data_IF_137754494218
#
_entry.id   IF_137754494218
#
_cell.length_a   1.000
_cell.length_b   1.000
_cell.length_c   1.000
_cell.angle_alpha   90.00
_cell.angle_beta   90.00
_cell.angle_gamma   90.00
#
_symmetry.space_group_name_H-M   'P 1'
#
loop_
_entity.id
_entity.type
_entity.pdbx_description
1 polymer ?
#
# COMPACT_ATOMS: atom_id res chain seq x y z
N UNK A 1 -12.00 12.43 -23.57
CA UNK A 1 -11.48 11.77 -21.70
C UNK A 1 -11.99 10.38 -21.52
N UNK A 2 -11.13 9.73 -21.18
CA UNK A 2 -11.51 8.76 -20.09
C UNK A 2 -11.28 8.13 -19.21
N UNK A 3 -12.62 7.64 -18.29
CA UNK A 3 -13.02 7.80 -17.16
C UNK A 3 -12.82 6.30 -16.32
N UNK A 4 -12.72 6.12 -15.40
CA UNK A 4 -12.11 4.73 -14.57
C UNK A 4 -13.82 4.68 -14.08
N UNK A 5 -14.17 5.01 -13.68
CA UNK A 5 -15.73 4.72 -13.23
C UNK A 5 -16.90 5.88 -13.15
N UNK A 6 -17.93 5.23 -12.86
CA UNK A 6 -19.39 5.96 -13.04
C UNK A 6 -19.40 7.27 -12.26
N UNK A 7 -18.68 7.04 -11.20
CA UNK A 7 -18.68 8.53 -10.28
C UNK A 7 -17.47 9.65 -11.01
N UNK A 8 -16.72 9.23 -11.84
CA UNK A 8 -15.96 10.13 -12.52
C UNK A 8 -16.62 10.69 -14.01
N UNK A 9 -17.29 9.74 -14.15
CA UNK A 9 -18.09 10.34 -15.19
C UNK A 9 -19.29 11.39 -14.64
N UNK A 10 -19.58 10.70 -13.44
CA UNK A 10 -21.15 12.18 -12.98
C UNK A 10 -19.99 13.56 -12.19
N UNK A 11 -19.54 12.91 -12.25
CA UNK A 11 -18.26 14.42 -11.81
C UNK A 11 -17.85 15.41 -12.99
N UNK A 12 -17.55 14.43 -14.14
CA UNK A 12 -17.40 15.36 -15.09
C UNK A 12 -18.46 15.99 -15.77
N UNK A 13 -19.85 15.33 -15.60
CA UNK A 13 -21.04 15.82 -15.73
C UNK A 13 -21.14 17.25 -15.47
N UNK A 14 -21.53 17.33 -13.68
CA UNK A 14 -21.40 18.03 -13.05
C UNK A 14 -20.66 19.15 -12.59
N UNK A 15 -19.40 19.02 -13.30
CA UNK A 15 -18.38 20.29 -14.11
C UNK A 15 -18.98 21.01 -15.46
N UNK A 16 -19.77 20.42 -16.20
CA UNK A 16 -20.66 20.39 -17.19
C UNK A 16 -19.67 20.28 -18.49
N UNK A 17 -18.96 19.20 -18.25
CA UNK A 17 -18.20 18.72 -19.63
C UNK A 17 -19.42 17.97 -20.49
N UNK A 18 -19.26 17.91 -21.37
CA UNK A 18 -20.52 17.73 -22.62
C UNK A 18 -20.24 16.08 -22.99
N UNK A 19 -21.36 15.31 -22.72
CA UNK A 19 -21.45 13.88 -22.97
C UNK A 19 -22.27 14.05 -23.81
N UNK A 20 -22.67 14.77 -25.19
CA UNK A 20 -22.98 14.31 -26.68
C UNK A 20 -22.68 15.25 -27.86
N UNK A 21 -22.43 14.39 -28.86
CA UNK A 21 -21.93 14.61 -30.29
C UNK A 21 -22.92 16.32 -30.42
N UNK A 22 -22.52 17.31 -30.18
CA UNK A 22 -22.87 18.54 -30.54
C UNK A 22 -21.95 19.01 -31.88
N UNK A 23 -22.25 19.29 -32.98
CA UNK A 23 -20.82 20.14 -34.03
C UNK A 23 -19.53 20.58 -33.83
N UNK A 24 -19.15 19.87 -34.42
CA UNK A 24 -17.29 19.89 -34.90
C UNK A 24 -16.30 19.86 -33.95
N UNK A 25 -16.69 20.01 -32.78
CA UNK A 25 -15.66 19.91 -31.56
C UNK A 25 -15.82 18.26 -30.48
N UNK A 26 -15.49 17.50 -31.06
CA UNK A 26 -16.25 16.03 -30.17
C UNK A 26 -15.36 16.04 -29.09
N UNK A 27 -15.70 16.51 -27.81
CA UNK A 27 -14.74 16.02 -26.40
C UNK A 27 -15.99 14.41 -26.09
N UNK A 28 -15.44 13.62 -26.40
CA UNK A 28 -15.78 12.47 -25.75
C UNK A 28 -15.56 12.05 -24.83
N UNK A 29 -16.49 11.51 -23.52
CA UNK A 29 -16.42 11.10 -22.16
C UNK A 29 -16.67 9.69 -22.31
N UNK A 30 -15.74 8.77 -21.80
CA UNK A 30 -16.17 7.36 -22.18
C UNK A 30 -16.19 6.96 -20.45
N UNK A 31 -16.65 5.86 -19.84
CA UNK A 31 -16.04 4.97 -19.39
C UNK A 31 -15.30 3.80 -19.82
N UNK A 32 -13.89 3.74 -19.41
CA UNK A 32 -13.16 2.39 -20.07
C UNK A 32 -12.31 1.85 -19.18
N UNK A 33 -13.43 1.69 -17.64
CA UNK A 33 -12.39 1.17 -16.78
C UNK A 33 -11.45 2.04 -16.29
N UNK A 34 -10.84 1.05 -15.04
CA UNK A 34 -9.54 1.51 -14.15
C UNK A 34 -8.09 0.80 -15.22
N UNK A 35 -7.19 1.24 -15.29
CA UNK A 35 -6.42 1.03 -16.03
C UNK A 35 -5.36 1.06 -15.09
N UNK A 36 -5.23 1.62 -13.88
CA UNK A 36 -4.76 1.10 -13.04
C UNK A 36 -4.74 -0.55 -12.37
N UNK A 37 -5.94 -1.17 -12.43
CA UNK A 37 -6.48 -2.06 -12.09
C UNK A 37 -6.32 -3.30 -13.70
N UNK A 38 -5.76 -2.91 -14.31
CA UNK A 38 -5.03 -3.62 -15.90
C UNK A 38 -4.13 -4.28 -15.21
N UNK A 39 -3.28 -2.83 -15.31
CA UNK A 39 -1.91 -2.93 -14.64
C UNK A 39 -1.64 -3.79 -13.34
N UNK A 40 -2.46 -3.59 -11.95
CA UNK A 40 -2.10 -4.50 -11.31
C UNK A 40 -2.21 -6.36 -11.20
N UNK A 41 -3.42 -6.24 -12.04
CA UNK A 41 -3.57 -7.45 -12.36
C UNK A 41 -2.75 -8.37 -13.54
N UNK A 42 -2.15 -7.54 -14.31
CA UNK A 42 -0.80 -7.95 -15.37
C UNK A 42 0.29 -8.43 -14.31
N UNK A 43 0.72 -6.89 -13.34
CA UNK A 43 2.02 -7.61 -12.93
C UNK A 43 1.82 -8.27 -11.59
N UNK A 44 0.54 -8.30 -11.28
CA UNK A 44 0.36 -9.48 -10.18
C UNK A 44 0.89 -11.26 -10.23
N UNK A 45 1.32 -11.40 -11.25
CA UNK A 45 1.82 -12.52 -12.06
C UNK A 45 3.35 -12.69 -11.84
N UNK A 46 3.30 -11.24 -12.15
CA UNK A 46 5.02 -11.02 -12.12
C UNK A 46 5.76 -10.58 -10.48
N UNK A 47 4.74 -10.56 -9.34
CA UNK A 47 5.28 -10.14 -8.14
C UNK A 47 6.25 -11.25 -7.63
N UNK A 48 6.98 -10.15 -7.08
CA UNK A 48 8.39 -10.54 -6.17
C UNK A 48 8.29 -10.46 -5.07
N UNK A 49 8.60 -11.52 -4.20
CA UNK A 49 8.89 -11.46 -2.60
C UNK A 49 10.17 -10.23 -2.32
N UNK A 50 9.98 -9.39 -1.70
CA UNK A 50 10.99 -8.39 -1.08
C UNK A 50 12.33 -9.20 -0.48
N UNK A 51 13.25 -9.19 -1.00
CA UNK A 51 14.57 -9.42 -0.17
C UNK A 51 14.91 -9.61 1.25
N UNK A 52 14.68 -8.22 1.95
CA UNK A 52 14.28 -8.05 3.31
C UNK A 52 12.98 -8.78 3.60
N UNK A 53 11.91 -9.23 3.47
CA UNK A 53 11.18 -9.98 3.66
C UNK A 53 11.28 -11.58 3.71
N UNK A 54 11.46 -12.07 2.69
CA UNK A 54 12.10 -13.97 2.42
C UNK A 54 13.19 -13.77 3.61
N UNK A 55 14.08 -12.90 4.02
CA UNK A 55 15.07 -12.87 5.16
C UNK A 55 14.54 -12.76 6.17
N UNK A 56 13.11 -12.24 6.57
CA UNK A 56 12.75 -12.55 8.00
C UNK A 56 12.06 -13.66 7.93
N UNK A 57 11.32 -14.29 6.83
CA UNK A 57 10.76 -15.55 7.30
C UNK A 57 11.96 -17.11 7.06
N UNK A 58 12.51 -17.04 6.94
CA UNK A 58 14.02 -17.70 6.77
C UNK A 58 14.08 -17.64 7.84
N UNK A 59 14.69 -16.73 8.34
CA UNK A 59 15.16 -16.61 10.04
C UNK A 59 14.31 -17.13 11.18
N UNK A 60 12.31 -17.19 10.57
CA UNK A 60 11.36 -17.51 11.63
C UNK A 60 11.21 -19.06 11.47
N UNK A 61 11.80 -19.60 10.15
CA UNK A 61 11.37 -21.01 9.52
C UNK A 61 12.04 -21.80 10.36
N UNK A 62 13.53 -21.40 10.06
CA UNK A 62 14.64 -22.30 10.88
C UNK A 62 14.96 -22.95 9.74
N UNK A 63 14.75 -22.80 8.20
CA UNK A 63 15.38 -23.29 6.88
C UNK A 63 16.21 -22.52 6.60
N UNK A 64 17.71 -23.44 6.36
CA UNK A 64 18.66 -22.58 5.57
C UNK A 64 17.96 -22.15 4.47
N UNK A 65 18.75 -20.86 3.97
CA UNK A 65 18.53 -20.56 2.83
C UNK A 65 19.54 -20.57 2.07
N UNK A 66 20.14 -21.93 2.10
CA UNK A 66 20.92 -22.68 1.58
C UNK A 66 20.46 -23.64 -0.29
N UNK A 67 19.08 -24.22 0.36
CA UNK A 67 18.75 -25.22 -0.69
C UNK A 67 17.35 -24.70 -0.97
N UNK A 68 17.29 -23.96 -1.62
CA UNK A 68 15.96 -23.47 -2.52
C UNK A 68 16.11 -23.79 -3.75
N UNK A 69 16.05 -24.60 -4.37
CA UNK A 69 16.26 -24.97 -6.00
C UNK A 69 15.06 -23.89 -6.74
N UNK A 70 15.40 -23.21 -7.63
CA UNK A 70 14.30 -22.18 -8.52
C UNK A 70 13.25 -22.60 -8.45
N UNK A 71 12.78 -24.29 -8.45
CA UNK A 71 11.66 -24.59 -9.00
C UNK A 71 10.49 -24.57 -7.80
N UNK A 72 11.30 -24.06 -6.48
CA UNK A 72 9.88 -23.59 -5.51
C UNK A 72 9.39 -22.59 -5.45
N UNK A 73 9.07 -21.69 -6.11
CA UNK A 73 9.06 -20.28 -6.13
C UNK A 73 7.64 -20.17 -6.92
N UNK A 74 6.84 -21.12 -7.10
CA UNK A 74 5.20 -21.19 -6.93
C UNK A 74 5.06 -21.69 -5.64
N UNK A 75 5.06 -22.43 -4.91
CA UNK A 75 4.72 -22.87 -3.92
C UNK A 75 4.16 -21.31 -3.28
N UNK A 76 2.99 -21.28 -2.83
CA UNK A 76 2.73 -19.88 -2.16
C UNK A 76 3.36 -19.76 -0.79
N UNK A 77 4.45 -19.43 0.13
CA UNK A 77 4.68 -19.11 1.24
C UNK A 77 3.90 -19.55 2.05
N UNK A 78 3.73 -20.37 3.02
CA UNK A 78 2.56 -20.32 4.25
C UNK A 78 2.61 -18.89 5.07
N UNK A 79 1.75 -17.76 4.27
CA UNK A 79 1.68 -16.53 4.67
C UNK A 79 1.88 -16.34 5.97
N UNK A 80 2.41 -16.28 6.79
CA UNK A 80 2.30 -15.30 8.22
C UNK A 80 1.50 -14.22 7.93
N UNK A 81 0.36 -14.36 8.47
CA UNK A 81 -0.51 -13.10 8.13
C UNK A 81 0.12 -11.61 9.05
N UNK A 82 -0.18 -10.69 8.23
CA UNK A 82 1.21 -9.26 8.41
C UNK A 82 -0.16 -8.89 7.78
N UNK A 83 0.19 -7.12 8.43
CA UNK A 83 -0.84 -5.79 7.91
C UNK A 83 0.76 -5.25 7.75
N UNK A 84 -0.16 -4.74 5.99
CA UNK A 84 0.95 -3.86 5.18
C UNK A 84 0.42 -2.38 5.76
N UNK A 85 1.59 -1.79 6.21
CA UNK A 85 1.55 -0.09 6.18
C UNK A 85 2.57 0.82 5.34
N UNK A 86 1.24 1.49 5.39
CA UNK A 86 2.49 2.83 3.80
C UNK A 86 2.08 4.11 4.95
N UNK A 87 3.60 5.34 5.05
CA UNK A 87 3.29 6.32 5.60
C UNK A 87 4.33 7.60 4.81
N UNK A 88 3.90 8.12 3.92
CA UNK A 88 4.76 9.11 3.38
C UNK A 88 4.41 10.72 3.29
N UNK A 89 2.65 10.87 2.84
CA UNK A 89 2.34 12.07 2.73
C UNK A 89 2.76 12.85 3.95
N UNK A 90 2.66 14.54 3.53
CA UNK A 90 3.08 15.62 3.86
C UNK A 90 2.17 15.65 5.64
N UNK A 91 1.08 15.46 5.27
CA UNK A 91 0.09 15.92 6.59
C UNK A 91 0.54 14.67 7.69
N UNK A 92 1.13 13.70 7.36
CA UNK A 92 0.82 12.50 8.91
C UNK A 92 2.79 12.83 9.02
N UNK A 93 4.11 13.21 7.90
CA UNK A 93 4.99 13.12 8.51
C UNK A 93 5.46 14.41 9.02
N UNK A 94 5.04 15.82 8.47
CA UNK A 94 5.51 16.83 8.95
C UNK A 94 5.13 17.72 10.06
N UNK A 95 3.67 16.57 10.93
CA UNK A 95 3.65 16.85 12.25
C UNK A 95 3.60 16.15 13.14
N UNK A 96 4.80 16.38 13.95
CA UNK A 96 5.87 15.58 15.05
C UNK A 96 4.51 14.56 15.97
N UNK A 97 3.79 15.38 15.86
CA UNK A 97 2.56 14.84 17.02
C UNK A 97 1.40 13.90 16.12
N UNK A 98 1.39 13.96 15.00
CA UNK A 98 0.23 13.11 14.57
C UNK A 98 1.23 11.95 14.11
N UNK A 99 2.44 12.19 13.68
CA UNK A 99 3.60 11.40 13.25
C UNK A 99 3.71 9.90 13.89
N UNK A 100 3.55 10.65 15.79
CA UNK A 100 3.93 9.62 16.79
C UNK A 100 2.71 9.25 17.76
N UNK A 101 1.54 10.07 16.79
CA UNK A 101 -0.06 9.01 17.47
C UNK A 101 0.03 8.08 16.44
N UNK A 102 0.65 7.98 14.96
CA UNK A 102 -0.03 7.15 14.27
C UNK A 102 1.24 5.78 15.00
N UNK A 103 2.88 6.06 15.49
CA UNK A 103 3.25 4.81 15.42
C UNK A 103 3.32 4.12 16.97
N UNK A 104 2.57 4.77 17.86
CA UNK A 104 2.03 4.43 19.21
C UNK A 104 0.70 3.17 19.01
N UNK A 105 -0.10 4.07 17.81
CA UNK A 105 -0.95 3.02 17.01
C UNK A 105 -0.19 1.78 16.73
N UNK A 106 0.45 2.04 15.95
CA UNK A 106 1.08 0.55 15.42
C UNK A 106 1.82 -0.16 15.93
N UNK A 107 2.54 0.34 17.33
CA UNK A 107 3.28 -0.17 18.01
C UNK A 107 2.50 -1.33 18.77
N UNK A 108 0.61 -0.67 19.07
CA UNK A 108 0.43 -1.36 19.81
C UNK A 108 -0.31 -2.33 18.98
N UNK A 109 -0.92 -2.50 17.95
CA UNK A 109 -1.31 -3.54 17.32
C UNK A 109 0.20 -4.57 16.84
N UNK A 110 0.84 -4.04 16.98
CA UNK A 110 2.30 -4.84 16.24
C UNK A 110 2.25 -5.55 17.92
N UNK A 111 1.50 -5.93 18.90
CA UNK A 111 1.64 -6.54 20.00
C UNK A 111 0.97 -7.91 19.62
N UNK A 112 0.34 -7.66 18.76
CA UNK A 112 -0.68 -9.07 18.33
C UNK A 112 -0.02 -9.81 16.88
N UNK A 113 -0.14 -8.42 16.06
CA UNK A 113 0.10 -8.45 14.55
C UNK A 113 1.30 -8.37 14.04
N UNK A 114 2.10 -9.03 13.55
CA UNK A 114 2.82 -8.51 12.32
C UNK A 114 2.66 -7.45 11.23
N UNK A 115 3.23 -6.42 11.35
CA UNK A 115 3.38 -5.24 10.55
C UNK A 115 4.43 -5.19 9.73
N UNK A 116 4.23 -4.61 8.60
CA UNK A 116 5.67 -4.87 7.59
C UNK A 116 5.36 -3.18 7.41
N UNK A 117 6.26 -2.23 7.25
CA UNK A 117 6.51 -1.02 6.97
C UNK A 117 7.65 -0.75 5.67
N UNK A 118 7.32 -0.94 4.24
CA UNK A 118 7.92 -0.20 3.75
C UNK A 118 8.05 1.62 3.97
N UNK A 119 9.40 1.98 4.66
CA UNK A 119 9.62 2.93 4.78
C UNK A 119 10.73 4.10 4.17
N UNK A 120 9.81 5.31 3.54
CA UNK A 120 11.00 6.12 2.99
C UNK A 120 11.95 6.53 3.60
N UNK A 121 13.18 7.01 3.16
CA UNK A 121 14.84 7.37 4.30
C UNK A 121 14.28 9.01 4.82
N UNK A 122 13.36 9.84 4.19
CA UNK A 122 12.90 10.85 4.77
C UNK A 122 12.36 11.21 5.94
N UNK A 123 10.83 9.68 6.04
CA UNK A 123 10.21 9.01 6.85
C UNK A 123 11.07 8.43 8.29
N UNK A 124 11.99 8.14 7.55
CA UNK A 124 12.78 7.05 8.84
C UNK A 124 13.86 7.86 9.15
N UNK A 125 14.38 8.74 8.97
CA UNK A 125 15.22 9.72 9.62
C UNK A 125 14.40 11.03 10.90
N UNK A 126 12.97 11.27 10.58
CA UNK A 126 12.41 11.73 11.14
C UNK A 126 11.72 10.83 12.38
N UNK A 127 11.30 9.23 12.29
CA UNK A 127 11.18 8.82 13.61
C UNK A 127 12.27 8.16 13.87
N UNK A 128 13.49 8.16 13.65
CA UNK A 128 15.32 8.03 14.75
C UNK A 128 15.05 9.65 15.41
N UNK A 129 14.54 10.73 14.71
CA UNK A 129 14.38 11.70 15.67
C UNK A 129 13.64 11.93 17.05
N UNK A 130 12.94 11.01 16.83
CA UNK A 130 11.55 10.92 17.44
C UNK A 130 12.17 9.95 18.44
N UNK A 131 12.69 8.77 18.20
CA UNK A 131 13.21 8.15 19.40
C UNK A 131 14.18 8.76 19.91
N UNK A 132 15.06 9.48 20.03
CA UNK A 132 16.20 9.88 20.54
C UNK A 132 15.27 10.61 21.45
N UNK A 133 14.27 11.39 21.62
CA UNK A 133 13.79 12.00 22.46
C UNK A 133 12.93 11.65 23.74
N UNK A 134 12.61 10.28 23.64
CA UNK A 134 11.80 9.48 24.31
C UNK A 134 11.63 7.83 24.37
N UNK A 135 12.00 6.75 24.77
CA UNK A 135 12.29 5.67 24.53
C UNK A 135 11.79 4.74 23.18
N UNK A 136 12.47 3.70 23.34
CA UNK A 136 12.19 2.64 22.04
C UNK A 136 10.92 2.54 21.44
N UNK A 137 10.66 3.37 20.47
CA UNK A 137 9.20 3.47 19.97
C UNK A 137 8.94 1.88 18.92
N UNK A 138 9.78 0.56 18.35
CA UNK A 138 9.60 -0.14 17.89
C UNK A 138 9.03 -1.60 18.83
N UNK A 139 8.31 -2.13 18.46
CA UNK A 139 7.93 -3.56 19.24
C UNK A 139 8.99 -4.52 18.28
N UNK A 140 8.67 -5.59 18.28
CA UNK A 140 9.48 -7.15 17.97
C UNK A 140 8.55 -6.99 16.59
N UNK A 141 7.34 -6.87 16.60
CA UNK A 141 6.35 -7.54 15.33
C UNK A 141 6.52 -6.31 14.04
N UNK A 142 7.25 -5.17 14.37
CA UNK A 142 6.94 -3.83 13.26
C UNK A 142 8.07 -4.06 12.73
N UNK A 143 8.43 -4.45 11.76
CA UNK A 143 9.22 -4.67 10.73
C UNK A 143 9.44 -3.40 9.59
N UNK A 144 10.13 -2.59 9.82
CA UNK A 144 10.30 -1.10 9.07
C UNK A 144 11.55 -1.87 7.82
N UNK A 145 11.18 -1.78 6.78
CA UNK A 145 12.05 -2.14 5.35
C UNK A 145 12.43 -1.17 5.13
N UNK A 146 13.17 -1.05 4.05
CA UNK A 146 13.62 0.13 2.82
C UNK A 146 12.59 -0.01 1.70
N UNK A 147 12.39 1.15 1.14
CA UNK A 147 11.25 1.42 0.04
C UNK A 147 11.96 -0.05 -0.83
N UNK A 148 10.32 -0.08 -1.47
CA UNK A 148 10.31 -1.60 -2.33
C UNK A 148 9.85 -1.32 -3.87
N UNK A 149 10.57 -1.95 -4.65
CA UNK A 149 9.79 -1.69 -6.20
C UNK A 149 8.47 -1.94 -6.35
N UNK A 150 7.71 -1.49 -7.38
CA UNK A 150 6.41 -1.86 -7.73
C UNK A 150 6.09 -3.35 -7.74
N UNK A 151 7.00 -4.03 -8.21
CA UNK A 151 6.36 -5.63 -8.24
C UNK A 151 6.57 -6.52 -6.71
N UNK A 152 7.34 -5.72 -6.11
CA UNK A 152 8.08 -6.09 -4.47
C UNK A 152 6.44 -5.96 -3.46
N UNK A 153 6.09 -4.50 -4.33
CA UNK A 153 4.50 -3.68 -3.31
C UNK A 153 3.62 -4.84 -3.70
N UNK A 154 3.26 -4.73 -5.38
CA UNK A 154 2.52 -6.06 -5.68
C UNK A 154 2.23 -7.70 -4.91
N UNK A 155 3.36 -7.77 -4.55
CA UNK A 155 3.52 -9.25 -4.00
C UNK A 155 3.04 -8.57 -2.41
N UNK A 156 3.61 -7.52 -2.02
CA UNK A 156 2.98 -7.28 -0.38
C UNK A 156 2.07 -7.42 -0.09
N UNK A 157 1.14 -6.21 -1.57
CA UNK A 157 -0.52 -6.25 -1.07
C UNK A 157 -1.08 -7.58 -1.45
N UNK A 158 -0.69 -8.22 -2.30
CA UNK A 158 -1.80 -9.75 -2.86
C UNK A 158 -1.30 -10.75 -1.15
N UNK A 159 -0.37 -10.43 -0.72
CA UNK A 159 -0.13 -11.83 0.65
C UNK A 159 0.18 -11.14 1.45
N UNK A 160 -0.98 -9.82 2.03
CA UNK A 160 -0.79 -9.31 3.11
C UNK A 160 -2.47 -9.61 3.56
N UNK A 161 -2.40 -9.44 4.86
CA UNK A 161 -4.43 -9.60 5.38
C UNK A 161 -5.16 -8.20 5.28
N UNK A 162 -4.24 -7.18 5.67
CA UNK A 162 -4.57 -5.92 5.85
C UNK A 162 -4.18 -4.61 5.36
N UNK A 163 -4.49 -3.90 4.83
CA UNK A 163 -3.20 -2.53 4.03
C UNK A 163 -4.10 -1.43 5.12
N UNK A 164 -2.59 -1.00 5.57
CA UNK A 164 -2.82 0.77 6.36
C UNK A 164 -1.90 1.57 5.40
N UNK A 165 -2.72 2.86 5.26
CA UNK A 165 -2.15 3.53 4.10
C UNK A 165 -2.65 5.01 4.18
N UNK A 166 -1.61 5.97 3.88
CA UNK A 166 -2.19 7.62 3.38
C UNK A 166 -1.93 7.55 1.95
N UNK A 167 -1.52 6.66 1.36
CA UNK A 167 -1.69 6.57 0.05
C UNK A 167 -2.82 6.21 -0.78
N UNK A 168 -3.39 7.64 -1.90
CA UNK A 168 -4.90 6.99 -2.57
C UNK A 168 -4.24 6.31 -3.36
N UNK A 169 -3.13 6.02 -4.26
CA UNK A 169 -3.10 5.09 -5.54
C UNK A 169 -3.09 3.48 -4.78
N UNK A 170 -1.99 3.51 -3.43
CA UNK A 170 -2.50 1.64 -2.47
C UNK A 170 -4.00 1.55 -1.99
N UNK A 171 -4.55 2.70 -1.56
CA UNK A 171 -5.98 2.15 -1.43
C UNK A 171 -6.81 1.39 -2.56
N UNK A 172 -6.40 2.11 -3.89
CA UNK A 172 -7.02 1.39 -4.94
C UNK A 172 -6.64 0.20 -5.08
N UNK A 173 -5.26 0.13 -5.39
CA UNK A 173 -4.37 -1.18 -5.21
C UNK A 173 -4.92 -2.61 -4.01
N UNK A 174 -5.64 -1.82 -3.12
CA UNK A 174 -5.88 -2.64 -1.85
C UNK A 174 -7.41 -3.47 -2.39
N UNK A 175 -7.96 -2.30 -2.86
CA UNK A 175 -9.47 -2.89 -3.32
C UNK A 175 -9.63 -3.51 -4.54
N UNK A 176 -8.00 -3.69 -5.92
CA UNK A 176 -7.88 -4.49 -6.55
C UNK A 176 -7.62 -5.71 -6.34
N UNK A 177 -6.56 -6.14 -5.14
CA UNK A 177 -6.64 -6.83 -4.79
C UNK A 177 -7.37 -7.55 -4.01
N UNK A 178 -8.66 -7.13 -3.47
CA UNK A 178 -9.80 -7.51 -2.02
C UNK A 178 -9.09 -7.34 -1.26
N UNK A 179 -8.55 -6.42 -0.47
CA UNK A 179 -7.85 -6.16 0.74
C UNK A 179 -8.74 -5.60 1.34
N UNK A 180 -8.85 -5.79 2.79
CA UNK A 180 -9.59 -4.63 3.60
C UNK A 180 -8.24 -3.21 3.59
N UNK A 181 -8.98 -2.06 4.12
CA UNK A 181 -8.09 -0.84 3.59
C UNK A 181 -8.05 -0.06 5.06
N UNK A 182 -7.22 0.06 5.80
CA UNK A 182 -7.60 1.48 7.05
C UNK A 182 -6.88 2.63 5.79
N UNK A 183 -7.39 3.57 5.40
CA UNK A 183 -6.70 5.46 5.30
C UNK A 183 -5.99 5.86 6.53
N UNK A 184 -5.11 6.16 6.71
CA UNK A 184 -4.04 6.79 7.75
C UNK A 184 -4.65 8.51 7.22
N UNK A 185 -5.40 8.85 7.14
CA UNK A 185 -5.92 10.25 6.39
C UNK A 185 -7.17 10.57 6.89
N UNK A 186 -7.56 11.92 6.87
CA UNK A 186 -9.27 12.35 7.40
C UNK A 186 -9.56 12.63 6.37
N UNK A 187 -9.17 12.24 5.09
CA UNK A 187 -10.26 12.36 3.32
C UNK A 187 -9.75 11.07 2.76
N UNK A 188 -10.88 11.14 2.02
CA UNK A 188 -10.20 10.21 0.87
C UNK A 188 -10.58 10.71 -0.51
N UNK A 189 -9.78 10.84 -1.45
CA UNK A 189 -10.22 10.83 -3.20
C UNK A 189 -11.36 9.69 -3.88
N UNK A 190 -11.05 8.51 -2.80
CA UNK A 190 -11.62 7.48 -3.31
C UNK A 190 -12.97 7.38 -3.02
N UNK A 191 -14.14 8.23 -2.81
CA UNK A 191 -15.55 7.73 -2.18
C UNK A 191 -15.86 6.37 -2.38
N UNK A 192 -15.97 6.22 -3.77
CA UNK A 192 -16.43 4.85 -4.07
C UNK A 192 -15.56 3.53 -3.43
N UNK A 193 -14.81 3.89 -2.66
CA UNK A 193 -13.74 2.41 -2.00
C UNK A 193 -14.27 2.75 -0.53
N UNK A 194 -14.98 3.41 0.02
CA UNK A 194 -15.62 3.41 1.44
C UNK A 194 -16.90 3.24 1.49
#
# INVERSE_FOLDING_TARGET
LFCPTDTAMKNLKAEGFPFSLTNNHQQLITNVGDVMQDGAMFYKSLAKIPEAVSSLWSLVSGEDSKKQNLQTINQKPKTKNYILCTIHRAENTDDETRLRSIFDALNEIAKEKQIILPLHPRTKKLLENLQTKNQKLLTKNLTIIDPVGYLEMVWLIDNCDLVMTDSGGLQKEAYFFEKQCITLRDETEWVELV
#
